data_IF_064376844332
#
_entry.id   IF_064376844332
#
_cell.length_a   1.000
_cell.length_b   1.000
_cell.length_c   1.000
_cell.angle_alpha   90.00
_cell.angle_beta   90.00
_cell.angle_gamma   90.00
#
_symmetry.space_group_name_H-M   'P 1'
#
loop_
_entity.id
_entity.type
_entity.pdbx_description
1 polymer ?
#
# COMPACT_ATOMS: atom_id res chain seq x y z
N UNK A 1 -23.93 -25.26 -2.21
CA UNK A 1 -22.42 -23.99 -1.54
C UNK A 1 -22.02 -25.08 -0.35
N UNK A 2 -21.42 -24.78 0.11
CA UNK A 2 -20.96 -25.13 1.41
C UNK A 2 -21.45 -24.15 2.13
N UNK A 3 -22.46 -25.21 3.51
CA UNK A 3 -22.92 -23.86 4.28
C UNK A 3 -22.55 -23.06 5.59
N UNK A 4 -21.09 -23.45 5.47
CA UNK A 4 -20.26 -22.62 6.26
C UNK A 4 -19.63 -21.14 5.67
N UNK A 5 -19.79 -20.49 4.08
CA UNK A 5 -18.57 -19.74 3.60
C UNK A 5 -19.43 -18.37 4.35
N UNK A 6 -18.33 -17.54 4.34
CA UNK A 6 -18.20 -16.26 5.40
C UNK A 6 -17.94 -15.21 4.55
N UNK A 7 -17.71 -15.84 3.14
CA UNK A 7 -16.80 -14.14 2.38
C UNK A 7 -17.33 -14.65 1.13
N UNK A 8 -17.85 -13.30 0.62
CA UNK A 8 -18.17 -13.60 -1.29
C UNK A 8 -17.60 -12.40 -1.75
N UNK A 9 -16.93 -12.82 -2.50
CA UNK A 9 -16.16 -11.80 -3.63
C UNK A 9 -16.84 -11.64 -4.58
N UNK A 10 -16.54 -10.42 -4.88
CA UNK A 10 -17.54 -10.38 -6.37
C UNK A 10 -16.68 -8.68 -7.11
N UNK A 11 -16.64 -8.67 -8.12
CA UNK A 11 -16.45 -7.47 -8.52
C UNK A 11 -17.15 -6.43 -9.81
N UNK A 12 -16.98 -5.28 -9.86
CA UNK A 12 -18.36 -4.23 -10.56
C UNK A 12 -17.21 -3.18 -10.77
N UNK A 13 -17.65 -2.35 -11.85
CA UNK A 13 -17.19 -0.98 -11.87
C UNK A 13 -16.04 -0.43 -11.40
N UNK A 14 -14.73 -1.84 -12.11
CA UNK A 14 -13.05 -1.63 -11.34
C UNK A 14 -12.82 -1.60 -9.91
N UNK A 15 -13.86 -2.07 -9.19
CA UNK A 15 -13.97 -2.47 -7.57
C UNK A 15 -14.16 -4.22 -7.07
N UNK A 16 -13.56 -3.68 -6.25
CA UNK A 16 -13.64 -5.29 -5.71
C UNK A 16 -14.56 -5.25 -4.41
N UNK A 17 -15.60 -6.12 -4.10
CA UNK A 17 -16.08 -6.13 -3.12
C UNK A 17 -16.32 -7.31 -2.41
N UNK A 18 -16.76 -7.55 -0.56
CA UNK A 18 -16.88 -8.50 0.11
C UNK A 18 -17.80 -8.16 0.65
N UNK A 19 -18.84 -9.85 0.53
CA UNK A 19 -19.88 -9.56 1.38
C UNK A 19 -19.45 -10.81 2.47
N UNK A 20 -19.48 -9.84 3.83
CA UNK A 20 -19.28 -10.55 5.29
C UNK A 20 -20.61 -11.58 6.21
N UNK A 21 -20.49 -12.57 6.22
CA UNK A 21 -21.58 -13.11 7.03
C UNK A 21 -21.05 -13.90 7.85
N UNK A 22 -20.76 -12.88 9.19
CA UNK A 22 -20.01 -13.39 10.17
C UNK A 22 -21.39 -13.62 11.25
N UNK A 23 -20.94 -14.80 11.69
CA UNK A 23 -22.41 -14.67 12.85
C UNK A 23 -22.68 -13.92 13.64
N UNK A 24 -21.20 -13.31 14.24
CA UNK A 24 -20.79 -12.38 15.25
C UNK A 24 -21.13 -10.68 15.14
N UNK A 25 -20.83 -10.61 14.15
CA UNK A 25 -20.92 -9.32 13.01
C UNK A 25 -22.27 -8.71 11.71
N UNK A 26 -22.79 -7.76 12.09
CA UNK A 26 -23.53 -7.76 11.25
C UNK A 26 -23.10 -7.72 9.65
N UNK A 27 -24.56 -7.95 9.00
CA UNK A 27 -24.27 -8.41 7.56
C UNK A 27 -23.27 -7.35 6.58
N UNK A 28 -22.12 -7.17 6.55
CA UNK A 28 -21.45 -5.76 5.37
C UNK A 28 -20.96 -5.82 4.36
N UNK A 29 -20.89 -5.01 3.85
CA UNK A 29 -20.49 -5.35 2.67
C UNK A 29 -19.31 -4.16 2.23
N UNK A 30 -18.45 -4.41 2.27
CA UNK A 30 -16.88 -3.36 1.75
C UNK A 30 -16.35 -3.62 0.66
N UNK A 31 -15.75 -2.39 0.08
CA UNK A 31 -15.46 -2.43 -0.95
C UNK A 31 -14.26 -1.39 -1.13
N UNK A 32 -13.37 -1.91 -2.32
CA UNK A 32 -12.34 -0.78 -2.52
C UNK A 32 -11.92 -1.02 -4.20
N UNK A 33 -11.44 0.22 -4.56
CA UNK A 33 -10.94 -0.13 -6.24
C UNK A 33 -9.72 -1.52 -6.30
N UNK A 34 -10.05 -2.23 -7.29
CA UNK A 34 -9.37 -3.46 -7.18
C UNK A 34 -7.85 -3.54 -7.12
N UNK A 35 -7.56 -4.35 -6.07
CA UNK A 35 -5.52 -4.25 -6.01
C UNK A 35 -5.50 -3.08 -5.22
N UNK A 36 -6.55 -2.07 -4.81
CA UNK A 36 -6.28 -1.06 -3.71
C UNK A 36 -5.51 -1.14 -2.35
N UNK A 37 -6.62 -2.18 -2.24
CA UNK A 37 -6.46 -3.16 -0.51
C UNK A 37 -4.93 -3.79 -0.35
N UNK A 38 -4.62 -4.19 -1.74
CA UNK A 38 -2.98 -5.36 -1.74
C UNK A 38 -2.47 -4.15 -1.59
N UNK A 39 -2.53 -3.00 -1.74
CA UNK A 39 -0.87 -2.11 -1.39
C UNK A 39 -0.88 -1.27 -0.31
N UNK A 40 -2.56 -0.94 0.54
CA UNK A 40 -2.94 -0.48 1.39
C UNK A 40 -2.16 -1.40 2.70
N UNK A 41 -2.70 -2.10 2.20
CA UNK A 41 -2.48 -3.78 3.21
C UNK A 41 -0.58 -3.97 3.26
N UNK A 42 -0.18 -4.13 2.59
CA UNK A 42 1.38 -4.07 1.77
C UNK A 42 2.18 -2.71 3.09
N UNK A 43 1.33 -1.80 3.29
CA UNK A 43 1.79 -0.38 4.77
C UNK A 43 1.63 -0.66 6.01
N UNK A 44 0.28 -1.17 6.03
CA UNK A 44 -0.33 -1.54 7.35
C UNK A 44 0.91 -2.03 8.33
N UNK A 45 1.72 -1.24 9.22
CA UNK A 45 2.74 -2.32 10.24
C UNK A 45 2.60 -3.23 11.06
N UNK A 46 3.54 -4.16 11.42
CA UNK A 46 3.25 -5.42 12.11
C UNK A 46 2.65 -5.08 13.33
N UNK A 47 3.37 -4.29 13.98
CA UNK A 47 3.18 -3.54 15.31
C UNK A 47 1.41 -2.88 15.59
N UNK A 48 1.15 -2.20 14.92
CA UNK A 48 -0.31 -1.88 14.47
C UNK A 48 -1.35 -3.10 14.19
N UNK A 49 -1.07 -4.20 14.26
CA UNK A 49 -2.24 -5.28 14.08
C UNK A 49 -1.81 -6.22 15.32
N UNK A 50 -0.91 -6.26 15.94
CA UNK A 50 -0.68 -6.57 17.45
C UNK A 50 -1.44 -5.51 18.34
N UNK A 51 -1.01 -4.31 17.82
CA UNK A 51 -1.77 -3.46 18.73
C UNK A 51 -3.45 -3.33 18.37
N UNK A 52 -4.05 -3.45 17.18
CA UNK A 52 -5.04 -3.41 17.16
C UNK A 52 -5.82 -4.84 18.00
N UNK A 53 -5.47 -6.13 17.83
CA UNK A 53 -5.96 -7.20 18.05
C UNK A 53 -5.68 -7.68 19.64
N UNK A 54 -4.74 -6.82 19.91
CA UNK A 54 -4.52 -7.01 21.70
C UNK A 54 -5.87 -5.83 22.21
N UNK A 55 -5.72 -5.01 21.70
CA UNK A 55 -7.08 -4.11 22.42
C UNK A 55 -8.64 -4.85 21.76
N UNK A 56 -8.26 -5.55 21.33
CA UNK A 56 -9.55 -6.09 20.64
C UNK A 56 -10.15 -7.12 21.80
N UNK A 57 -8.99 -8.27 22.19
CA UNK A 57 -9.05 -8.97 22.80
C UNK A 57 -8.73 -8.38 24.51
N UNK A 58 -8.29 -7.72 24.82
CA UNK A 58 -8.43 -7.07 25.92
C UNK A 58 -10.10 -6.46 26.26
N UNK A 59 -11.11 -5.79 25.34
CA UNK A 59 -12.19 -5.33 25.19
C UNK A 59 -12.95 -6.75 25.48
N UNK A 60 -13.05 -7.56 24.41
CA UNK A 60 -13.67 -9.24 24.23
C UNK A 60 -13.53 -9.18 25.85
N UNK A 61 -12.42 -9.55 26.69
CA UNK A 61 -12.15 -10.04 28.32
C UNK A 61 -12.93 -9.36 29.03
N UNK A 62 -13.30 -7.73 28.78
CA UNK A 62 -14.07 -6.98 29.63
C UNK A 62 -15.21 -6.87 29.19
N UNK A 63 -15.98 -7.28 28.38
CA UNK A 63 -17.39 -6.41 27.83
C UNK A 63 -17.94 -8.09 26.66
N UNK A 64 -16.82 -8.68 26.43
CA UNK A 64 -17.37 -9.50 25.62
C UNK A 64 -17.59 -9.38 23.94
N UNK A 65 -18.45 -9.97 23.22
CA UNK A 65 -18.28 -9.78 21.53
C UNK A 65 -18.71 -7.99 21.45
N UNK A 66 -19.81 -7.42 21.76
CA UNK A 66 -20.39 -5.93 21.75
C UNK A 66 -19.31 -5.09 21.73
N UNK A 67 -18.31 -5.19 22.66
CA UNK A 67 -17.31 -4.04 23.27
C UNK A 67 -16.12 -4.55 22.44
N UNK A 68 -15.67 -6.00 21.87
CA UNK A 68 -14.63 -5.72 20.84
C UNK A 68 -15.28 -5.41 19.76
N UNK A 69 -16.46 -5.64 18.99
CA UNK A 69 -17.28 -4.92 17.91
C UNK A 69 -17.22 -3.50 18.11
N UNK A 70 -16.91 -2.62 19.50
CA UNK A 70 -17.21 -1.05 19.50
C UNK A 70 -15.23 -0.83 19.54
N UNK A 71 -14.58 -1.26 19.98
CA UNK A 71 -13.35 -1.10 20.36
C UNK A 71 -12.34 -1.69 18.54
N UNK A 72 -13.47 -2.47 17.73
CA UNK A 72 -13.03 -2.31 16.20
C UNK A 72 -13.19 -1.52 15.52
N UNK A 73 -14.37 -1.43 15.67
CA UNK A 73 -15.67 -0.26 14.54
C UNK A 73 -14.34 0.81 13.83
N UNK A 74 -13.52 1.33 14.20
CA UNK A 74 -12.46 2.76 13.79
C UNK A 74 -11.93 1.80 12.43
N UNK A 75 -11.61 0.77 12.68
CA UNK A 75 -10.73 0.09 11.62
C UNK A 75 -11.17 -0.34 10.35
N UNK A 76 -12.88 -1.13 10.91
CA UNK A 76 -13.55 -1.62 9.73
C UNK A 76 -13.43 -0.41 8.67
N UNK A 77 -13.69 -1.05 7.18
CA UNK A 77 -13.61 -0.44 5.90
C UNK A 77 -11.88 0.70 6.11
N UNK A 78 -11.39 0.47 6.64
CA UNK A 78 -9.79 1.09 6.35
C UNK A 78 -8.80 0.35 5.40
N UNK A 79 -8.95 -0.90 5.60
CA UNK A 79 -8.83 -1.67 4.80
C UNK A 79 -9.32 -3.19 4.53
N UNK A 80 -10.02 -3.78 3.46
CA UNK A 80 -10.10 -4.94 3.29
C UNK A 80 -10.46 -5.67 3.82
N UNK A 81 -8.97 -6.37 4.04
CA UNK A 81 -8.10 -7.58 4.57
C UNK A 81 -7.91 -7.10 6.19
N UNK A 82 -7.86 -6.10 6.49
CA UNK A 82 -7.68 -5.85 8.35
C UNK A 82 -9.16 -6.04 8.61
N UNK A 83 -10.47 -5.74 7.85
CA UNK A 83 -11.38 -5.47 8.33
C UNK A 83 -12.05 -7.38 8.44
N UNK A 84 -11.55 -8.40 7.36
CA UNK A 84 -11.71 -9.50 7.05
C UNK A 84 -11.14 -10.36 8.68
N UNK A 85 -9.70 -9.96 8.71
CA UNK A 85 -9.14 -10.50 9.85
C UNK A 85 -9.90 -10.01 10.91
N UNK A 86 -9.97 -8.78 11.38
CA UNK A 86 -10.74 -8.35 12.85
C UNK A 86 -12.08 -9.64 12.60
N UNK A 87 -13.23 -9.70 11.76
CA UNK A 87 -14.27 -9.98 11.37
C UNK A 87 -13.99 -11.84 11.91
N UNK A 88 -12.74 -12.56 11.70
CA UNK A 88 -12.74 -13.90 11.89
C UNK A 88 -12.32 -13.87 12.79
N UNK A 89 -11.24 -13.12 13.57
CA UNK A 89 -10.82 -13.18 15.07
C UNK A 89 -11.63 -12.62 15.66
N UNK A 90 -12.80 -11.65 15.78
CA UNK A 90 -14.07 -11.53 16.91
C UNK A 90 -14.92 -13.17 16.96
N UNK A 91 -15.40 -13.75 15.78
CA UNK A 91 -15.96 -14.58 15.58
C UNK A 91 -14.96 -16.20 16.47
N UNK A 92 -14.11 -16.13 16.21
CA UNK A 92 -13.16 -17.47 16.92
C UNK A 92 -13.27 -17.15 18.78
N UNK A 93 -13.08 -15.74 19.01
CA UNK A 93 -12.88 -15.89 20.51
C UNK A 93 -14.53 -15.55 21.13
N UNK A 94 -15.74 -15.50 20.30
CA UNK A 94 -16.95 -15.38 20.38
C UNK A 94 -17.61 -16.86 20.62
N UNK A 95 -17.01 -17.90 19.27
CA UNK A 95 -17.35 -19.50 20.03
C UNK A 95 -16.14 -20.05 21.05
N UNK A 96 -14.93 -19.64 20.72
CA UNK A 96 -13.86 -20.07 21.90
C UNK A 96 -13.87 -21.85 21.85
N UNK A 97 -14.22 -21.98 20.92
CA UNK A 97 -14.66 -23.94 20.87
C UNK A 97 -13.08 -24.47 19.86
N UNK A 98 -12.67 -25.59 20.11
CA UNK A 98 -11.84 -26.23 19.90
C UNK A 98 -11.65 -26.41 18.37
N UNK A 99 -13.31 -26.29 17.63
CA UNK A 99 -13.67 -26.32 16.61
C UNK A 99 -13.43 -24.46 15.71
N UNK A 100 -13.68 -23.89 16.47
CA UNK A 100 -13.39 -22.27 16.42
C UNK A 100 -11.81 -22.23 15.99
N UNK A 101 -11.15 -22.77 16.49
CA UNK A 101 -9.66 -22.37 16.89
C UNK A 101 -9.12 -23.48 15.12
N UNK A 102 -10.04 -24.13 14.76
CA UNK A 102 -9.44 -25.01 14.15
C UNK A 102 -9.70 -24.62 12.64
N UNK A 103 -11.00 -23.87 12.51
CA UNK A 103 -11.59 -22.49 11.20
C UNK A 103 -11.10 -21.97 11.35
N UNK A 104 -10.15 -21.13 12.13
CA UNK A 104 -9.58 -20.13 12.27
C UNK A 104 -8.01 -20.23 11.85
N UNK A 105 -7.53 -21.33 12.46
CA UNK A 105 -6.66 -21.80 11.92
C UNK A 105 -6.35 -21.99 10.29
N UNK A 106 -7.41 -22.77 9.82
CA UNK A 106 -7.33 -22.80 8.42
C UNK A 106 -8.08 -21.74 7.36
N UNK A 107 -8.48 -20.81 7.91
CA UNK A 107 -8.71 -19.59 7.56
C UNK A 107 -7.49 -18.41 7.55
N UNK A 108 -6.73 -18.42 8.49
CA UNK A 108 -5.15 -18.06 7.97
C UNK A 108 -4.77 -18.35 7.22
N UNK A 109 -4.57 -19.66 6.90
CA UNK A 109 -4.01 -20.72 5.58
C UNK A 109 -2.71 -21.31 6.06
N UNK A 110 -2.16 -22.15 5.25
CA UNK A 110 -0.98 -22.69 5.95
C UNK A 110 0.05 -22.23 6.55
N UNK A 111 0.77 -21.09 6.03
CA UNK A 111 1.73 -20.77 6.92
C UNK A 111 1.40 -20.15 8.33
N UNK A 112 0.11 -20.18 8.77
CA UNK A 112 -0.07 -19.95 9.99
C UNK A 112 -0.21 -21.29 11.39
N UNK A 113 0.58 -21.36 12.34
CA UNK A 113 0.05 -22.50 13.41
C UNK A 113 -0.31 -21.55 14.86
N UNK A 114 -1.48 -22.07 15.40
CA UNK A 114 -1.78 -21.94 16.56
C UNK A 114 -0.59 -22.31 17.40
N UNK A 115 -0.07 -21.52 18.80
CA UNK A 115 0.39 -21.70 19.40
C UNK A 115 0.02 -23.01 20.41
N UNK A 116 0.84 -23.81 21.20
CA UNK A 116 0.30 -24.99 22.18
C UNK A 116 -1.05 -24.01 23.40
N UNK A 117 -1.80 -24.66 23.46
CA UNK A 117 -2.98 -24.24 24.95
C UNK A 117 -2.16 -23.76 25.90
N UNK A 118 -1.69 -24.64 26.39
CA UNK A 118 -1.07 -25.04 27.43
C UNK A 118 0.67 -23.58 27.81
N UNK A 119 0.80 -23.23 26.72
CA UNK A 119 1.44 -22.32 27.28
C UNK A 119 1.08 -21.02 27.53
N UNK A 120 2.24 -20.44 28.74
CA UNK A 120 2.23 -19.39 29.08
C UNK A 120 1.85 -17.69 28.21
N UNK A 121 1.01 -16.89 28.72
CA UNK A 121 0.53 -16.28 28.01
C UNK A 121 -0.27 -16.92 26.32
N UNK A 122 -0.79 -17.40 26.72
CA UNK A 122 -1.70 -17.85 25.13
C UNK A 122 -1.99 -17.06 23.85
N UNK A 123 -2.46 -16.33 24.37
CA UNK A 123 -3.43 -15.36 23.38
C UNK A 123 -2.50 -13.91 23.16
N UNK A 124 -1.55 -14.14 23.76
CA UNK A 124 -0.29 -12.98 23.05
C UNK A 124 0.47 -13.99 22.19
N UNK A 125 0.86 -14.80 22.79
CA UNK A 125 1.42 -15.65 21.80
C UNK A 125 0.59 -15.96 20.34
N UNK A 126 -0.95 -16.18 20.70
CA UNK A 126 -1.51 -16.50 19.53
C UNK A 126 -1.32 -15.30 18.66
N UNK A 127 -2.00 -14.13 19.22
CA UNK A 127 -1.67 -12.93 18.41
C UNK A 127 -0.04 -12.52 17.78
N UNK A 128 0.70 -12.53 18.47
CA UNK A 128 2.34 -12.42 17.98
C UNK A 128 2.27 -13.91 16.67
N UNK A 129 2.01 -14.63 16.60
CA UNK A 129 2.03 -15.86 15.46
C UNK A 129 1.20 -15.58 14.45
N UNK A 130 -0.15 -14.72 14.68
CA UNK A 130 -1.06 -14.18 13.59
C UNK A 130 -0.19 -13.04 13.08
N UNK A 131 0.44 -12.07 13.40
CA UNK A 131 1.18 -10.56 13.39
C UNK A 131 2.27 -11.18 12.37
N UNK A 132 3.11 -12.40 12.52
CA UNK A 132 4.05 -12.86 11.62
C UNK A 132 3.47 -13.72 10.40
N UNK A 133 2.64 -14.53 10.44
CA UNK A 133 1.60 -15.22 9.61
C UNK A 133 1.38 -13.77 8.33
N UNK A 134 1.04 -13.13 9.24
CA UNK A 134 0.10 -11.51 8.25
C UNK A 134 1.63 -11.11 7.29
N UNK A 135 2.76 -10.59 8.63
CA UNK A 135 4.13 -9.98 7.49
C UNK A 135 4.49 -11.24 6.63
N UNK A 136 4.35 -12.56 7.07
CA UNK A 136 4.96 -13.32 6.23
C UNK A 136 4.01 -13.27 4.58
N UNK A 137 2.86 -13.22 4.43
CA UNK A 137 1.78 -12.39 3.23
C UNK A 137 2.16 -11.69 2.64
N UNK A 138 2.67 -10.83 3.45
CA UNK A 138 2.87 -9.48 3.21
C UNK A 138 4.54 -9.54 2.18
N UNK A 139 5.26 -10.00 3.19
CA UNK A 139 6.59 -10.26 2.43
C UNK A 139 6.68 -11.02 0.90
N UNK A 140 5.91 -12.34 0.81
CA UNK A 140 5.89 -12.70 -0.15
C UNK A 140 4.61 -12.09 -1.44
N UNK A 141 3.83 -11.46 -1.28
CA UNK A 141 3.08 -10.01 -1.64
C UNK A 141 4.27 -9.58 -2.37
N UNK A 142 5.05 -9.02 -1.27
CA UNK A 142 6.13 -7.48 -2.00
C UNK A 142 7.44 -8.39 -3.33
N UNK A 143 7.67 -9.73 -2.84
CA UNK A 143 8.60 -10.27 -3.21
C UNK A 143 8.34 -10.53 -4.92
N UNK A 144 7.19 -10.76 -4.97
CA UNK A 144 7.04 -11.21 -6.47
C UNK A 144 6.35 -9.99 -6.98
N UNK A 145 5.70 -9.26 -6.48
CA UNK A 145 5.29 -8.21 -7.25
C UNK A 145 6.40 -7.10 -7.69
N UNK A 146 7.74 -7.25 -6.62
CA UNK A 146 8.78 -6.63 -7.34
C UNK A 146 9.71 -7.38 -8.04
N UNK A 147 9.37 -8.50 -8.41
CA UNK A 147 10.15 -9.91 -9.57
C UNK A 147 9.79 -9.56 -10.76
N UNK A 148 7.88 -9.55 -10.51
CA UNK A 148 7.49 -9.09 -12.00
C UNK A 148 7.02 -8.21 -12.19
N UNK A 149 7.37 -6.71 -11.70
CA UNK A 149 7.82 -5.64 -11.83
C UNK A 149 9.27 -5.46 -12.46
N UNK A 150 10.22 -6.13 -12.44
CA UNK A 150 11.55 -6.28 -12.94
C UNK A 150 11.69 -6.93 -14.14
N UNK A 151 10.84 -8.10 -14.17
CA UNK A 151 10.37 -8.64 -15.59
C UNK A 151 10.07 -8.07 -16.58
N UNK A 152 10.63 -7.92 -17.71
CA UNK A 152 10.04 -7.57 -18.76
C UNK A 152 9.54 -8.06 -20.02
N UNK A 153 9.49 -9.31 -19.82
CA UNK A 153 9.36 -10.59 -20.79
C UNK A 153 7.74 -10.99 -20.55
N UNK A 154 7.19 -10.80 -21.40
CA UNK A 154 5.33 -10.72 -21.72
C UNK A 154 4.81 -9.79 -21.12
N UNK A 155 3.22 -10.08 -21.59
CA UNK A 155 2.26 -9.24 -20.60
C UNK A 155 2.41 -9.15 -19.78
N UNK A 156 2.16 -8.23 -18.34
CA UNK A 156 2.00 -8.07 -16.63
C UNK A 156 0.77 -9.40 -16.45
N UNK A 157 -0.10 -9.39 -17.45
CA UNK A 157 -1.23 -11.09 -16.82
C UNK A 157 -0.33 -12.21 -16.92
N UNK A 158 0.68 -12.00 -18.13
CA UNK A 158 1.20 -13.63 -18.08
C UNK A 158 2.53 -13.62 -17.04
N UNK A 159 3.40 -12.15 -16.18
CA UNK A 159 3.89 -12.89 -15.45
C UNK A 159 3.09 -12.98 -14.40
N UNK A 160 2.36 -12.58 -13.77
CA UNK A 160 0.98 -12.67 -12.83
C UNK A 160 0.82 -13.91 -12.77
N UNK A 161 0.66 -14.57 -13.98
CA UNK A 161 0.39 -15.97 -14.17
C UNK A 161 1.44 -17.06 -14.02
N UNK A 162 2.58 -16.84 -14.33
CA UNK A 162 3.66 -17.61 -14.26
C UNK A 162 3.92 -17.85 -12.62
N UNK A 163 3.58 -16.43 -12.19
CA UNK A 163 4.00 -17.14 -10.32
C UNK A 163 3.12 -17.96 -9.78
N UNK A 164 1.89 -17.70 -10.13
CA UNK A 164 1.26 -19.25 -9.73
C UNK A 164 1.82 -19.96 -9.67
N UNK A 165 3.03 -20.60 -10.44
CA UNK A 165 3.68 -21.96 -10.61
C UNK A 165 4.39 -22.19 -9.16
N UNK A 166 4.59 -21.23 -8.47
CA UNK A 166 5.64 -21.04 -7.54
C UNK A 166 4.70 -20.78 -6.14
N UNK A 167 3.94 -19.43 -6.14
CA UNK A 167 3.33 -19.36 -4.75
C UNK A 167 1.62 -19.54 -5.16
N UNK A 168 0.89 -19.82 -4.18
CA UNK A 168 -0.68 -20.45 -3.77
C UNK A 168 -1.10 -18.96 -3.85
N UNK A 169 -0.12 -17.82 -3.71
CA UNK A 169 -1.15 -16.48 -3.41
C UNK A 169 -1.56 -15.82 -4.93
N UNK A 170 -0.86 -16.57 -5.90
CA UNK A 170 -0.67 -16.17 -7.44
C UNK A 170 -1.15 -17.45 -8.10
N UNK A 171 -2.15 -18.82 -7.58
CA UNK A 171 -2.49 -19.59 -8.40
C UNK A 171 -3.90 -18.83 -8.56
N UNK A 172 -4.81 -18.43 -9.33
CA UNK A 172 -6.44 -17.46 -9.76
C UNK A 172 -7.40 -18.68 -10.35
N UNK A 173 -7.16 -19.87 -9.58
CA UNK A 173 -8.13 -20.85 -9.40
C UNK A 173 -9.14 -20.80 -8.38
N UNK A 174 -10.71 -20.24 -8.72
CA UNK A 174 -11.63 -20.32 -8.13
C UNK A 174 -13.09 -20.93 -8.31
N UNK A 175 -13.28 -21.15 -7.07
CA UNK A 175 -15.09 -21.95 -7.68
C UNK A 175 -15.38 -20.44 -7.61
N UNK A 176 -16.85 -20.30 -8.61
CA UNK A 176 -17.53 -19.61 -9.26
C UNK A 176 -19.09 -19.69 -9.39
N UNK A 177 -19.76 -19.01 -9.16
CA UNK A 177 -21.07 -19.00 -9.91
C UNK A 177 -21.54 -17.36 -9.97
N UNK A 178 -22.26 -17.50 -10.85
CA UNK A 178 -23.10 -16.14 -11.31
C UNK A 178 -24.66 -15.92 -10.93
N UNK A 179 -24.51 -14.80 -10.08
CA UNK A 179 -25.91 -14.21 -9.81
C UNK A 179 -26.60 -13.53 -10.23
N UNK A 180 -27.94 -13.90 -10.84
CA UNK A 180 -28.93 -13.28 -11.47
C UNK A 180 -29.46 -11.90 -11.52
N UNK A 181 -29.29 -11.93 -9.38
CA UNK A 181 -30.20 -10.91 -9.50
C UNK A 181 -29.20 -9.33 -9.55
N UNK A 182 -27.60 -9.61 -8.63
CA UNK A 182 -27.20 -8.92 -8.97
C UNK A 182 -25.81 -8.29 -10.49
N UNK A 183 -26.25 -9.45 -11.13
CA UNK A 183 -26.00 -9.48 -12.34
C UNK A 183 -23.96 -9.19 -12.58
N UNK A 184 -23.53 -10.06 -11.52
CA UNK A 184 -22.17 -10.30 -11.40
C UNK A 184 -21.83 -11.97 -10.82
N UNK A 185 -20.43 -11.93 -11.10
CA UNK A 185 -19.99 -13.35 -10.76
C UNK A 185 -19.38 -13.40 -9.18
N UNK A 186 -19.71 -14.64 -8.37
CA UNK A 186 -19.79 -13.90 -6.59
C UNK A 186 -18.86 -15.24 -6.46
N UNK A 187 -17.54 -15.12 -5.96
CA UNK A 187 -16.60 -16.24 -5.71
C UNK A 187 -16.57 -16.48 -4.33
N UNK A 188 -16.91 -17.71 -3.74
CA UNK A 188 -17.48 -17.87 -2.46
C UNK A 188 -15.50 -18.20 -1.80
N UNK A 189 -14.75 -17.40 -1.00
CA UNK A 189 -13.77 -16.90 -0.21
C UNK A 189 -14.07 -17.65 1.26
N UNK A 190 -12.66 -19.08 0.87
CA UNK A 190 -12.71 -19.71 2.38
C UNK A 190 -11.55 -18.98 3.23
N UNK A 191 -10.51 -18.57 2.52
CA UNK A 191 -9.20 -17.95 3.68
C UNK A 191 -8.81 -16.82 3.31
N UNK A 192 -7.81 -16.15 3.60
CA UNK A 192 -7.72 -15.26 3.69
C UNK A 192 -6.48 -15.09 2.34
N UNK A 193 -6.03 -16.24 1.97
CA UNK A 193 -5.48 -16.42 1.31
C UNK A 193 -6.37 -16.25 0.31
N UNK A 194 -7.37 -16.48 -0.17
CA UNK A 194 -8.53 -16.40 -1.12
C UNK A 194 -8.83 -15.24 -1.41
N UNK A 195 -9.07 -14.51 -0.30
CA UNK A 195 -9.13 -12.83 -0.31
C UNK A 195 -7.87 -11.92 -1.10
N UNK A 196 -7.30 -12.38 -0.59
CA UNK A 196 -5.84 -11.86 -1.66
C UNK A 196 -5.64 -12.10 -3.00
N UNK A 197 -5.87 -13.31 -3.15
CA UNK A 197 -5.65 -13.60 -4.35
C UNK A 197 -6.78 -12.93 -5.51
N UNK A 198 -8.03 -13.27 -4.63
CA UNK A 198 -9.29 -12.64 -5.50
C UNK A 198 -8.99 -11.25 -6.03
N UNK A 199 -8.31 -10.52 -5.08
CA UNK A 199 -8.31 -9.08 -5.18
C UNK A 199 -6.93 -8.78 -6.29
N UNK A 200 -5.94 -9.56 -6.18
CA UNK A 200 -4.68 -9.47 -7.44
C UNK A 200 -5.66 -10.32 -8.66
N UNK A 201 -6.40 -10.67 -8.60
CA UNK A 201 -7.28 -11.55 -9.82
C UNK A 201 -7.55 -10.26 -10.40
N UNK A 202 -8.66 -9.61 -9.48
CA UNK A 202 -9.48 -8.49 -9.84
C UNK A 202 -9.04 -7.01 -10.43
N UNK A 203 -7.62 -7.22 -9.96
CA UNK A 203 -6.72 -5.99 -10.30
C UNK A 203 -6.26 -5.82 -11.88
N UNK A 204 -6.10 -7.72 -11.91
CA UNK A 204 -5.53 -7.68 -13.18
C UNK A 204 -6.60 -7.69 -14.14
N UNK A 205 -7.66 -8.32 -14.10
CA UNK A 205 -9.05 -8.29 -14.86
C UNK A 205 -9.59 -6.97 -15.27
N UNK A 206 -9.44 -6.71 -14.34
CA UNK A 206 -9.72 -4.87 -14.73
C UNK A 206 -9.30 -3.68 -14.82
N UNK A 207 -7.47 -4.40 -15.41
CA UNK A 207 -6.40 -3.57 -16.03
C UNK A 207 -6.03 -2.60 -15.12
N UNK A 208 -6.15 -2.46 -13.55
CA UNK A 208 -5.57 -1.77 -12.81
C UNK A 208 -4.24 -1.21 -12.90
N UNK A 209 -4.28 0.51 -13.15
CA UNK A 209 -2.83 0.23 -13.06
C UNK A 209 -2.20 1.15 -11.76
N UNK A 210 -1.19 0.44 -11.69
CA UNK A 210 -0.47 0.62 -10.56
C UNK A 210 1.07 1.24 -10.54
N UNK A 211 1.37 2.03 -10.11
CA UNK A 211 3.16 2.11 -10.16
C UNK A 211 3.62 2.40 -8.74
N UNK A 212 5.20 2.55 -8.72
CA UNK A 212 5.70 3.05 -7.27
C UNK A 212 5.63 4.39 -6.94
N UNK A 213 5.54 5.19 -6.24
CA UNK A 213 5.37 6.19 -5.83
C UNK A 213 7.09 6.94 -5.94
N UNK A 214 7.08 7.76 -6.38
CA UNK A 214 8.34 8.79 -6.40
C UNK A 214 8.74 9.53 -5.35
N UNK A 215 8.18 9.25 -3.93
CA UNK A 215 8.39 10.18 -3.21
C UNK A 215 8.86 9.16 -2.48
N UNK A 216 8.05 7.94 -2.07
CA UNK A 216 7.95 6.77 -0.86
C UNK A 216 8.35 4.89 -1.72
N UNK A 217 8.33 5.14 -2.63
CA UNK A 217 8.77 4.01 -3.88
C UNK A 217 7.78 2.91 -3.42
N UNK A 218 6.99 3.13 -2.66
CA UNK A 218 5.93 1.76 -2.18
C UNK A 218 4.82 2.35 -3.41
N UNK A 219 4.28 0.62 -4.04
CA UNK A 219 3.38 1.09 -5.21
C UNK A 219 1.72 1.62 -4.39
N UNK A 220 1.32 1.62 -5.49
CA UNK A 220 -0.38 2.78 -5.10
C UNK A 220 -1.23 2.35 -6.48
N UNK A 221 -2.10 1.97 -6.14
CA UNK A 221 -3.37 2.65 -7.26
C UNK A 221 -3.60 4.06 -7.27
N UNK A 222 -3.17 5.00 -8.50
CA UNK A 222 -3.29 6.63 -8.52
C UNK A 222 -4.73 6.67 -8.90
N UNK A 223 -4.84 7.72 -7.47
CA UNK A 223 -6.57 8.06 -7.28
C UNK A 223 -6.81 9.14 -8.40
N UNK A 224 -7.66 9.20 -8.79
CA UNK A 224 -7.62 10.75 -9.72
C UNK A 224 -7.30 10.45 -10.68
N UNK A 225 -5.96 11.39 -11.75
CA UNK A 225 -5.89 11.47 -11.94
C UNK A 225 -4.74 10.58 -12.50
N UNK A 226 -4.69 9.70 -14.22
CA UNK A 226 -3.65 8.44 -13.76
C UNK A 226 -1.97 8.80 -14.20
N UNK A 227 -2.23 9.82 -14.16
CA UNK A 227 -0.36 10.32 -14.66
C UNK A 227 0.08 10.71 -12.67
N UNK A 228 -0.78 10.32 -11.48
CA UNK A 228 -0.63 11.40 -10.39
C UNK A 228 0.72 10.42 -9.67
N UNK A 229 1.99 10.63 -9.67
CA UNK A 229 3.14 10.10 -9.25
C UNK A 229 3.57 10.22 -7.69
N UNK A 230 2.53 10.21 -7.09
CA UNK A 230 2.84 10.38 -5.89
C UNK A 230 1.55 9.46 -4.95
N UNK A 231 1.76 8.98 -3.94
CA UNK A 231 0.40 8.45 -3.60
C UNK A 231 0.01 9.48 -2.16
N UNK A 232 -1.43 8.92 -1.64
CA UNK A 232 -1.97 10.01 -0.64
C UNK A 232 -1.84 9.68 0.70
N UNK A 233 -0.37 8.75 0.98
CA UNK A 233 -0.16 8.27 2.31
C UNK A 233 0.88 9.07 3.12
N UNK A 234 0.84 9.22 4.42
CA UNK A 234 1.33 9.89 5.43
C UNK A 234 2.30 8.97 5.88
N UNK A 235 3.62 9.03 5.17
CA UNK A 235 5.18 8.28 5.93
C UNK A 235 5.27 8.26 7.23
N UNK A 236 5.98 7.33 8.23
CA UNK A 236 6.52 7.26 9.29
C UNK A 236 7.03 8.79 9.34
N UNK A 237 7.25 9.46 10.48
CA UNK A 237 7.61 10.56 10.76
C UNK A 237 7.57 11.79 9.75
N UNK A 238 6.52 11.86 8.93
CA UNK A 238 5.90 13.08 8.26
C UNK A 238 4.51 13.06 9.11
N UNK A 239 4.18 14.44 8.20
CA UNK A 239 2.67 15.06 8.86
C UNK A 239 1.61 15.13 7.89
N UNK A 240 2.15 15.50 6.45
CA UNK A 240 1.23 15.29 5.12
C UNK A 240 2.00 14.18 4.60
N UNK A 241 0.69 13.82 3.29
CA UNK A 241 0.44 12.69 2.43
C UNK A 241 1.68 12.76 1.09
N UNK A 242 2.23 11.77 0.71
CA UNK A 242 3.53 12.05 -0.20
C UNK A 242 2.77 13.09 -1.86
N UNK A 243 1.23 13.20 -2.07
CA UNK A 243 1.17 13.41 -3.07
C UNK A 243 0.97 15.50 -2.75
N UNK A 244 1.37 15.63 -1.49
CA UNK A 244 1.28 17.41 -1.05
C UNK A 244 3.03 17.58 -0.88
N UNK A 245 3.83 16.86 -0.41
CA UNK A 245 5.01 17.05 -0.20
C UNK A 245 6.18 16.58 -1.23
N UNK A 246 5.86 15.46 -1.51
CA UNK A 246 6.86 14.70 -2.56
C UNK A 246 7.39 15.08 -3.62
N UNK A 247 6.74 15.89 -4.32
CA UNK A 247 7.86 16.64 -5.23
C UNK A 247 8.82 17.57 -5.12
N UNK A 248 8.68 18.29 -3.55
CA UNK A 248 9.53 19.05 -2.65
C UNK A 248 10.55 17.81 -1.89
N UNK A 249 10.31 16.74 -1.60
CA UNK A 249 11.19 16.12 -0.60
C UNK A 249 12.29 15.36 -1.87
N UNK A 250 11.26 14.83 -3.07
CA UNK A 250 12.31 14.55 -4.32
C UNK A 250 13.22 15.22 -4.64
N UNK A 251 12.40 16.17 -5.14
CA UNK A 251 13.37 17.55 -5.33
C UNK A 251 14.79 17.78 -4.45
N UNK A 252 14.35 17.67 -3.21
CA UNK A 252 15.60 18.07 -2.13
C UNK A 252 16.52 16.74 -1.99
N UNK A 253 15.73 15.57 -2.37
CA UNK A 253 16.97 14.37 -2.21
C UNK A 253 17.71 14.07 -3.63
N UNK A 254 17.14 14.65 -4.63
CA UNK A 254 18.16 14.33 -6.16
C UNK A 254 19.05 15.58 -6.09
N UNK A 255 18.85 16.90 -5.46
CA UNK A 255 19.34 17.51 -5.57
C UNK A 255 20.19 18.24 -4.39
N UNK A 256 20.54 16.91 -3.37
CA UNK A 256 21.07 16.80 -1.99
C UNK A 256 22.57 17.71 -1.90
N UNK A 257 23.47 16.25 -3.08
CA UNK A 257 24.20 16.08 -3.45
C UNK A 257 24.75 16.79 -4.84
N UNK A 258 23.70 17.35 -4.89
CA UNK A 258 24.01 18.08 -6.32
C UNK A 258 24.82 19.57 -6.62
N UNK A 259 25.97 19.66 -6.48
CA UNK A 259 26.48 21.15 -5.87
C UNK A 259 26.51 21.87 -7.57
N UNK A 260 26.46 21.06 -8.40
CA UNK A 260 25.83 21.82 -9.57
C UNK A 260 24.56 22.99 -9.41
N UNK A 261 23.74 22.23 -8.86
CA UNK A 261 22.48 23.06 -8.45
C UNK A 261 22.35 23.85 -7.41
N UNK A 262 23.13 23.77 -6.29
CA UNK A 262 23.50 24.34 -5.06
C UNK A 262 24.12 26.17 -5.54
N UNK A 263 24.78 25.64 -6.80
CA UNK A 263 25.78 26.97 -7.12
C UNK A 263 24.69 28.10 -7.87
N UNK A 264 24.19 27.15 -8.96
CA UNK A 264 23.10 27.68 -9.47
C UNK A 264 21.84 28.27 -8.67
N UNK A 265 21.20 27.61 -7.75
CA UNK A 265 20.24 28.40 -6.82
C UNK A 265 21.41 29.73 -6.53
N UNK A 266 22.28 28.93 -5.76
CA UNK A 266 22.39 30.85 -4.69
C UNK A 266 23.21 31.77 -5.56
N UNK A 267 23.32 31.76 -7.16
CA UNK A 267 23.68 32.62 -7.85
C UNK A 267 21.90 33.09 -8.41
N UNK A 268 21.40 32.46 -8.36
CA UNK A 268 19.68 32.73 -9.07
C UNK A 268 19.42 33.87 -7.90
N UNK A 269 19.39 32.94 -6.63
CA UNK A 269 18.64 33.80 -5.12
C UNK A 269 19.83 35.05 -5.13
N UNK A 270 20.55 35.57 -5.31
CA UNK A 270 21.45 37.03 -5.53
C UNK A 270 21.08 37.60 -6.28
N UNK A 271 20.57 37.17 -7.85
CA UNK A 271 20.18 37.99 -8.94
C UNK A 271 18.59 37.85 -8.80
N UNK A 272 17.82 37.37 -7.82
CA UNK A 272 16.56 37.49 -7.50
C UNK A 272 16.45 38.59 -6.37
N UNK A 273 17.57 38.77 -5.47
CA UNK A 273 17.52 39.91 -4.13
C UNK A 273 18.00 40.96 -5.16
N UNK A 274 18.86 40.70 -5.87
CA UNK A 274 19.14 42.99 -6.65
C UNK A 274 18.07 43.11 -7.40
N UNK A 275 17.63 41.94 -8.13
CA UNK A 275 16.20 42.38 -9.11
C UNK A 275 15.18 43.15 -8.03
N UNK A 276 14.89 42.70 -6.89
CA UNK A 276 13.83 42.69 -5.72
C UNK A 276 14.19 44.52 -5.47
N UNK A 277 15.48 44.44 -5.06
CA UNK A 277 16.09 46.19 -4.66
C UNK A 277 16.60 47.04 -5.55
N UNK A 278 15.96 46.30 -7.11
CA UNK A 278 16.04 47.47 -8.48
C UNK A 278 17.37 47.62 -8.92
N UNK A 279 18.38 46.67 -8.25
CA UNK A 279 19.53 47.05 -8.92
C UNK A 279 19.69 46.68 -10.62
N UNK A 280 18.92 45.79 -11.00
CA UNK A 280 18.59 45.22 -12.52
C UNK A 280 17.36 45.24 -12.60
N UNK A 281 17.11 45.53 -13.77
CA UNK A 281 15.90 45.29 -14.49
C UNK A 281 15.31 43.61 -14.53
N UNK A 282 13.50 43.54 -14.48
CA UNK A 282 13.42 42.47 -15.01
C UNK A 282 13.92 41.46 -16.03
N UNK A 283 14.38 42.66 -17.20
CA UNK A 283 15.03 42.18 -18.43
C UNK A 283 16.15 41.45 -18.25
N UNK A 284 17.15 42.16 -17.76
CA UNK A 284 18.47 41.38 -17.27
C UNK A 284 18.30 40.19 -16.41
N UNK A 285 17.21 39.88 -15.13
CA UNK A 285 17.32 38.97 -14.74
C UNK A 285 16.57 37.68 -15.28
N UNK A 286 15.61 37.91 -16.40
CA UNK A 286 14.89 37.17 -17.16
C UNK A 286 16.56 36.63 -18.59
N UNK A 287 17.25 37.27 -18.89
CA UNK A 287 18.34 36.64 -19.76
C UNK A 287 19.74 36.23 -18.60
N UNK A 288 19.90 36.64 -17.62
CA UNK A 288 20.82 35.76 -16.93
C UNK A 288 20.05 34.37 -16.83
N UNK A 289 18.44 34.27 -16.06
CA UNK A 289 17.97 32.85 -15.81
C UNK A 289 18.13 31.88 -17.07
N UNK A 290 18.12 32.81 -18.18
CA UNK A 290 18.32 31.91 -19.43
C UNK A 290 19.56 31.36 -20.18
N UNK A 291 20.85 31.92 -19.86
CA UNK A 291 21.58 31.68 -19.92
C UNK A 291 22.58 30.89 -18.71
N UNK A 292 22.13 31.13 -17.91
CA UNK A 292 22.46 30.16 -16.59
C UNK A 292 21.92 28.74 -16.45
N UNK A 293 20.99 28.70 -17.12
CA UNK A 293 19.97 27.41 -17.59
C UNK A 293 21.41 26.52 -18.25
N UNK A 294 21.62 27.20 -19.72
CA UNK A 294 22.28 26.63 -20.28
C UNK A 294 23.98 26.47 -20.02
N UNK A 295 24.01 27.31 -19.47
CA UNK A 295 25.81 27.20 -18.68
C UNK A 295 25.65 25.61 -17.65
N UNK A 296 24.44 25.47 -16.45
CA UNK A 296 24.36 24.95 -16.23
C UNK A 296 24.28 23.03 -16.59
N UNK A 297 23.31 23.25 -17.78
CA UNK A 297 23.42 22.48 -18.52
C UNK A 297 24.31 21.51 -19.27
N UNK A 298 25.81 22.50 -19.54
CA UNK A 298 26.84 22.37 -19.98
C UNK A 298 27.75 21.69 -18.93
N UNK A 299 27.38 22.22 -17.62
CA UNK A 299 28.28 21.70 -16.61
C UNK A 299 27.89 19.95 -16.61
N UNK A 300 26.17 19.81 -16.62
CA UNK A 300 26.26 18.57 -16.34
C UNK A 300 26.15 17.50 -16.84
N UNK A 301 26.79 18.05 -18.47
CA UNK A 301 27.17 17.44 -19.74
C UNK A 301 28.70 17.18 -19.41
N UNK A 302 29.18 17.64 -18.91
CA UNK A 302 30.78 17.32 -18.30
C UNK A 302 31.48 18.34 -19.83
N UNK A 303 30.57 19.27 -20.07
CA UNK A 303 31.47 20.22 -21.16
C UNK A 303 32.31 21.53 -20.37
N UNK A 304 32.43 21.61 -19.25
CA UNK A 304 32.25 22.62 -18.12
C UNK A 304 32.77 21.96 -16.69
N UNK A 305 33.84 22.45 -16.00
CA UNK A 305 33.80 21.84 -15.02
C UNK A 305 33.09 22.59 -14.06
N UNK A 306 32.71 22.14 -12.77
CA UNK A 306 31.81 23.10 -11.66
C UNK A 306 32.79 23.90 -11.10
N UNK A 307 33.71 24.24 -11.36
CA UNK A 307 34.87 25.10 -10.88
C UNK A 307 34.99 26.55 -11.53
N UNK A 308 34.39 26.17 -13.15
CA UNK A 308 34.39 27.05 -14.30
C UNK A 308 33.18 27.75 -14.27
N UNK A 309 31.81 26.60 -14.23
CA UNK A 309 30.63 26.71 -13.92
C UNK A 309 30.03 28.25 -12.75
N UNK A 310 30.98 28.02 -11.19
CA UNK A 310 31.05 28.60 -10.21
C UNK A 310 31.65 29.97 -10.55
N UNK A 311 32.96 30.13 -11.50
CA UNK A 311 33.83 31.30 -11.34
C UNK A 311 32.31 32.38 -12.40
N UNK A 312 31.60 31.48 -14.04
CA UNK A 312 30.99 32.44 -14.38
C UNK A 312 29.61 32.56 -13.94
N UNK A 313 29.28 31.87 -13.00
CA UNK A 313 28.15 32.49 -11.86
C UNK A 313 28.12 33.94 -11.10
N UNK A 314 29.63 33.65 -10.70
CA UNK A 314 29.79 34.56 -9.83
C UNK A 314 30.47 36.32 -10.62
N UNK A 315 31.05 35.82 -12.06
CA UNK A 315 31.47 37.21 -12.95
C UNK A 315 30.26 37.82 -13.03
N UNK A 316 29.16 37.17 -13.39
CA UNK A 316 27.74 37.86 -13.94
C UNK A 316 27.06 38.89 -12.79
N UNK A 317 27.79 39.97 -12.79
CA UNK A 317 27.29 40.97 -11.73
C UNK A 317 26.16 42.46 -12.82
#
# INVERSE_FOLDING_TARGET
>A
MKDNIKIFGFSKNKRTYYKLKFSQIEETEISSVSGKAVFDFLWIDGSDFETIFTKILSSFAAGGVSEAITVAAPFVDKNSYLTVYIAAFIEYLAEGTDKALAEFTAFMGSDFAAPPKDSAHYMMNFINAMTASIEQKKAEIKFYINDIMKDKNGSLNQRFVNCGKESKLFDFQFDSHFDFESDVIIYPLETMDDVIRFDIMQMLANKIKFKPCKCCGHYFVPGGRTNSEYCDRIMPGETRPCNEFGALKTFDITHKNDDIHKAYITAYRRMDSRQRAKLITKDEFKQFGKIARAERKRCYNGEITLDQFKTWLDDFR
#
